data_IF_547776220531
#
_entry.id   IF_547776220531
#
_cell.length_a   1.000
_cell.length_b   1.000
_cell.length_c   1.000
_cell.angle_alpha   90.00
_cell.angle_beta   90.00
_cell.angle_gamma   90.00
#
_symmetry.space_group_name_H-M   'P 1'
#
loop_
_entity.id
_entity.type
_entity.pdbx_description
1 polymer ?
#
# COMPACT_ATOMS: atom_id res chain seq x y z
N UNK A 1 -14.11 -7.09 -38.99
CA UNK A 1 -12.70 -7.21 -38.28
C UNK A 1 -12.44 -6.08 -38.05
N UNK A 2 -12.52 -5.60 -36.39
CA UNK A 2 -11.52 -4.89 -35.25
C UNK A 2 -11.84 -5.53 -34.08
N UNK A 3 -10.34 -5.97 -34.22
CA UNK A 3 -9.92 -6.34 -33.18
C UNK A 3 -9.88 -5.35 -31.47
N UNK A 4 -10.57 -5.94 -30.91
CA UNK A 4 -10.38 -5.35 -29.64
C UNK A 4 -9.35 -5.66 -28.51
N UNK A 5 -7.99 -4.58 -28.69
CA UNK A 5 -6.94 -4.98 -27.72
C UNK A 5 -7.16 -4.33 -26.31
N UNK A 6 -6.99 -5.04 -25.31
CA UNK A 6 -6.99 -4.84 -24.52
C UNK A 6 -6.18 -4.29 -23.28
N UNK A 7 -5.97 -3.29 -22.68
CA UNK A 7 -4.98 -2.58 -21.96
C UNK A 7 -4.30 -2.99 -20.89
N UNK A 8 -3.45 -3.13 -21.13
CA UNK A 8 -2.42 -3.82 -20.31
C UNK A 8 -1.79 -3.14 -19.14
N UNK A 9 -3.29 -2.80 -18.25
CA UNK A 9 -2.45 -2.07 -16.79
C UNK A 9 -2.13 -2.75 -15.93
N UNK A 10 -0.93 -2.41 -15.36
CA UNK A 10 -0.07 -3.34 -14.47
C UNK A 10 -1.34 -2.92 -12.88
N UNK A 11 -1.34 -4.37 -12.07
CA UNK A 11 -2.42 -4.49 -10.95
C UNK A 11 -1.99 -2.94 -9.99
N UNK A 12 -2.80 -2.78 -9.38
CA UNK A 12 -2.61 -1.60 -8.49
C UNK A 12 -2.07 -2.26 -7.21
N UNK A 13 -0.63 -1.25 -6.57
CA UNK A 13 0.59 -1.72 -6.05
C UNK A 13 -0.16 -3.07 -5.03
N UNK A 14 0.54 -4.08 -4.72
CA UNK A 14 0.21 -4.89 -3.60
C UNK A 14 0.53 -4.52 -2.29
N UNK A 15 -0.36 -4.43 -1.60
CA UNK A 15 -0.47 -3.98 0.20
C UNK A 15 0.83 -4.70 0.83
N UNK A 16 1.52 -4.10 1.00
CA UNK A 16 3.00 -4.37 1.41
C UNK A 16 3.00 -5.60 2.66
N UNK A 17 3.49 -6.49 2.75
CA UNK A 17 3.87 -7.80 4.14
C UNK A 17 4.28 -7.00 5.01
N UNK A 18 3.80 -6.45 5.94
CA UNK A 18 4.56 -6.31 7.06
C UNK A 18 4.49 -6.57 8.52
N UNK A 19 4.61 -7.81 8.44
CA UNK A 19 4.50 -8.13 10.49
C UNK A 19 6.07 -7.63 10.92
N UNK A 20 5.95 -6.13 10.83
CA UNK A 20 7.15 -5.63 11.31
C UNK A 20 6.72 -4.75 12.95
N UNK A 21 5.47 -5.00 13.10
CA UNK A 21 4.96 -4.91 14.61
C UNK A 21 4.28 -6.15 14.81
N UNK A 22 5.07 -6.42 16.27
CA UNK A 22 4.35 -7.28 17.06
C UNK A 22 2.74 -6.93 17.22
N UNK A 23 2.07 -7.56 17.28
CA UNK A 23 0.38 -7.74 17.09
C UNK A 23 -0.39 -6.95 18.47
N UNK A 24 0.82 -7.00 19.53
CA UNK A 24 0.52 -6.02 20.37
C UNK A 24 0.42 -4.44 20.39
N UNK A 25 1.57 -4.54 19.49
CA UNK A 25 1.91 -3.20 19.47
C UNK A 25 0.71 -2.20 18.13
N UNK A 26 0.45 -2.75 17.00
CA UNK A 26 -0.66 -2.72 16.09
C UNK A 26 -1.44 -1.39 16.87
N UNK A 27 -2.00 -2.01 18.01
CA UNK A 27 -3.29 -1.11 18.47
C UNK A 27 -2.77 0.48 19.02
N UNK A 28 -1.62 0.11 19.47
CA UNK A 28 -0.54 1.73 19.81
C UNK A 28 -0.28 2.50 18.79
N UNK A 29 0.28 1.65 18.17
CA UNK A 29 0.74 2.19 16.74
C UNK A 29 -0.38 3.01 16.10
N UNK A 30 -1.68 2.26 15.88
CA UNK A 30 -2.58 3.11 14.83
C UNK A 30 -3.19 4.05 15.91
N UNK A 31 -3.36 4.10 17.40
CA UNK A 31 -4.15 5.26 18.07
C UNK A 31 -3.25 6.17 17.81
N UNK A 32 -1.88 6.45 17.77
CA UNK A 32 -0.78 7.40 17.45
C UNK A 32 -1.25 7.96 16.26
N UNK A 33 -1.71 7.03 14.87
CA UNK A 33 -1.92 7.60 13.63
C UNK A 33 -3.30 8.34 13.95
N UNK A 34 -4.35 7.80 14.72
CA UNK A 34 -5.49 8.59 14.88
C UNK A 34 -5.20 10.25 15.72
N UNK A 35 -4.26 10.04 16.73
CA UNK A 35 -4.29 11.53 17.25
C UNK A 35 -3.45 12.59 15.68
N UNK A 36 -2.41 11.57 14.94
CA UNK A 36 -1.94 12.71 14.15
C UNK A 36 -2.91 13.13 12.67
N UNK A 37 -3.83 12.06 12.99
CA UNK A 37 -5.22 12.79 11.60
C UNK A 37 -5.71 13.69 12.03
N UNK A 38 -6.33 13.87 13.38
CA UNK A 38 -7.42 14.67 14.04
C UNK A 38 -6.28 15.81 14.37
N UNK A 39 -4.99 15.88 14.35
CA UNK A 39 -4.04 17.31 14.04
C UNK A 39 -4.17 17.87 12.80
N UNK A 40 -3.88 16.97 11.92
CA UNK A 40 -4.21 17.56 10.24
C UNK A 40 -5.54 18.05 10.05
N UNK A 41 -6.86 17.20 10.37
CA UNK A 41 -8.27 17.38 10.10
C UNK A 41 -9.10 18.80 10.97
N UNK A 42 -8.05 19.19 12.30
CA UNK A 42 -8.33 20.36 12.93
C UNK A 42 -7.20 21.40 12.45
N UNK A 43 -6.09 21.25 11.84
CA UNK A 43 -6.06 22.58 11.26
C UNK A 43 -6.72 23.69 10.34
N UNK A 44 -6.25 24.93 10.18
CA UNK A 44 -6.74 25.85 9.12
C UNK A 44 -6.93 25.54 7.94
N UNK A 45 -6.14 24.77 7.32
CA UNK A 45 -6.10 24.13 6.49
C UNK A 45 -6.89 22.71 6.06
N UNK A 46 -7.06 22.06 7.07
CA UNK A 46 -7.65 20.59 6.89
C UNK A 46 -8.92 20.33 6.56
N UNK A 47 -9.87 21.25 6.12
CA UNK A 47 -11.25 21.39 5.95
C UNK A 47 -11.25 20.71 4.68
N UNK A 48 -10.30 20.43 3.68
CA UNK A 48 -10.48 20.44 1.82
C UNK A 48 -10.21 18.89 1.74
N UNK A 49 -9.96 19.21 2.93
CA UNK A 49 -9.08 17.22 2.67
C UNK A 49 -10.37 16.28 3.38
N UNK A 50 -11.07 17.25 4.22
CA UNK A 50 -11.81 16.04 5.04
C UNK A 50 -13.41 15.42 4.28
N UNK A 51 -13.67 15.50 3.45
CA UNK A 51 -14.61 14.79 2.18
C UNK A 51 -13.63 14.14 1.19
N UNK A 52 -14.44 13.33 -0.05
CA UNK A 52 -14.13 13.03 -1.06
C UNK A 52 -14.43 14.50 -2.03
N UNK A 53 -13.13 14.63 -2.79
CA UNK A 53 -13.84 15.65 -4.49
C UNK A 53 -14.96 15.35 -4.72
N UNK A 54 -15.77 16.62 -5.04
CA UNK A 54 -17.07 16.43 -5.68
C UNK A 54 -16.77 16.86 -7.00
N UNK A 55 -16.50 15.97 -7.75
CA UNK A 55 -16.86 16.05 -9.13
C UNK A 55 -17.87 16.78 -9.95
N UNK A 56 -18.69 16.77 -9.20
CA UNK A 56 -20.34 17.41 -10.02
C UNK A 56 -19.82 19.16 -9.85
N UNK A 57 -18.64 19.49 -8.81
CA UNK A 57 -18.78 20.87 -8.67
C UNK A 57 -18.26 21.42 -9.88
N UNK A 58 -18.56 22.52 -10.55
CA UNK A 58 -18.12 22.88 -11.92
C UNK A 58 -16.42 23.30 -12.10
N UNK A 59 -15.67 22.68 -13.37
CA UNK A 59 -14.60 22.89 -13.17
C UNK A 59 -13.71 21.52 -12.15
N UNK A 60 -14.38 20.42 -12.01
CA UNK A 60 -13.92 18.90 -11.37
C UNK A 60 -14.29 18.13 -12.02
N UNK A 61 -14.96 18.28 -13.26
CA UNK A 61 -15.20 16.90 -14.16
C UNK A 61 -14.43 16.12 -14.65
N UNK A 62 -12.86 16.76 -14.91
CA UNK A 62 -11.51 15.86 -15.27
C UNK A 62 -11.16 15.25 -14.17
N UNK A 63 -11.47 15.33 -13.02
CA UNK A 63 -10.66 14.76 -11.86
C UNK A 63 -10.27 13.61 -11.99
N UNK A 64 -11.08 12.60 -12.33
CA UNK A 64 -11.09 11.11 -12.38
C UNK A 64 -10.25 10.84 -13.12
N UNK A 65 -10.07 11.55 -14.75
CA UNK A 65 -9.31 11.16 -15.74
C UNK A 65 -7.80 11.61 -15.32
N UNK A 66 -7.22 12.29 -14.29
CA UNK A 66 -6.09 13.11 -13.99
C UNK A 66 -6.25 12.11 -12.71
N UNK A 67 -6.31 11.97 -11.42
CA UNK A 67 -6.42 11.37 -10.49
C UNK A 67 -6.80 9.51 -10.33
N UNK A 68 -5.81 8.37 -10.48
CA UNK A 68 -6.56 7.43 -10.80
C UNK A 68 -6.70 7.00 -9.60
N UNK A 69 -6.40 7.56 -8.27
CA UNK A 69 -6.58 6.49 -7.20
C UNK A 69 -7.29 8.16 -5.76
N UNK A 70 -8.32 8.26 -6.00
CA UNK A 70 -8.90 8.92 -5.26
C UNK A 70 -8.90 8.93 -3.50
N UNK A 71 -8.89 9.94 -2.87
CA UNK A 71 -8.37 9.43 -1.26
C UNK A 71 -8.80 11.09 -0.71
N UNK A 72 -9.15 10.89 0.43
CA UNK A 72 -9.58 12.31 1.48
C UNK A 72 -9.14 11.46 2.75
N UNK A 73 -9.17 12.66 3.87
CA UNK A 73 -8.60 12.61 5.37
C UNK A 73 -9.89 11.78 5.61
N UNK A 74 -11.43 12.14 5.70
CA UNK A 74 -12.20 11.47 5.70
C UNK A 74 -12.49 10.10 5.78
N UNK A 75 -12.20 9.67 4.50
CA UNK A 75 -11.82 8.18 4.44
C UNK A 75 -10.82 7.80 5.19
N UNK A 76 -10.15 7.98 5.29
CA UNK A 76 -8.66 7.54 5.93
C UNK A 76 -8.97 7.86 7.36
N UNK A 77 -9.89 8.46 8.05
CA UNK A 77 -10.71 8.71 9.36
C UNK A 77 -11.84 7.14 9.74
N UNK A 78 -12.52 7.69 8.54
CA UNK A 78 -13.84 6.08 8.88
C UNK A 78 -12.58 4.73 8.31
N UNK A 79 -11.60 4.44 7.58
CA UNK A 79 -11.04 3.15 7.80
C UNK A 79 -10.07 3.10 8.92
N UNK A 80 -9.75 3.96 9.68
CA UNK A 80 -8.82 3.69 10.83
C UNK A 80 -9.92 3.07 12.11
N UNK A 81 -10.47 4.12 12.13
CA UNK A 81 -11.90 3.58 13.53
C UNK A 81 -12.57 2.35 12.93
N UNK A 82 -12.88 1.81 11.65
CA UNK A 82 -13.35 0.67 10.99
C UNK A 82 -12.59 -0.66 11.03
N UNK A 83 -11.11 -0.42 11.69
CA UNK A 83 -9.76 -1.36 12.05
C UNK A 83 -9.14 -1.53 10.35
N UNK A 84 -9.68 -0.74 9.38
CA UNK A 84 -9.34 -1.24 8.16
C UNK A 84 -7.74 -1.41 7.88
N UNK A 85 -7.34 -0.79 8.41
CA UNK A 85 -5.69 -0.57 8.25
C UNK A 85 -4.98 -2.28 9.13
N UNK A 86 -4.65 -2.63 8.57
CA UNK A 86 -3.40 -4.12 9.01
C UNK A 86 -2.42 -3.78 9.46
N UNK A 87 -1.43 -2.89 9.49
CA UNK A 87 -0.80 -1.95 9.25
C UNK A 87 -0.57 -0.30 9.36
N UNK A 88 0.49 0.48 10.35
CA UNK A 88 0.39 1.60 9.86
C UNK A 88 0.73 2.49 8.64
N UNK A 89 1.55 1.42 7.81
CA UNK A 89 2.17 2.34 6.67
C UNK A 89 1.41 2.05 5.63
N UNK A 90 -0.16 1.47 6.01
CA UNK A 90 -0.96 1.79 5.38
C UNK A 90 -1.97 2.34 5.08
N UNK A 91 -2.31 3.61 6.62
CA UNK A 91 -2.71 4.57 7.26
C UNK A 91 -1.62 5.32 6.23
N UNK A 92 -0.69 5.48 6.69
CA UNK A 92 0.68 6.61 6.15
C UNK A 92 0.32 6.63 4.27
N UNK A 93 0.40 5.88 3.59
CA UNK A 93 0.20 5.66 2.22
C UNK A 93 -1.12 6.75 1.96
N UNK A 94 -2.18 6.48 2.51
CA UNK A 94 -3.21 6.69 2.41
C UNK A 94 -3.39 8.50 2.44
N UNK A 95 -2.65 8.35 4.09
CA UNK A 95 -2.17 10.18 4.09
C UNK A 95 -1.49 10.71 2.85
N UNK A 96 -0.47 10.17 2.62
CA UNK A 96 0.41 10.82 1.51
C UNK A 96 -0.20 10.77 -0.21
N UNK A 97 -1.11 9.74 -0.25
CA UNK A 97 -1.88 9.53 -1.58
C UNK A 97 -2.84 10.86 -1.23
N UNK A 98 -3.63 11.44 -0.19
CA UNK A 98 -4.38 12.51 -0.14
C UNK A 98 -3.67 13.57 -0.64
N UNK A 99 -2.74 14.16 0.06
CA UNK A 99 -1.49 15.32 -0.37
C UNK A 99 -1.49 15.23 -2.30
N UNK A 100 -0.51 13.78 -2.02
CA UNK A 100 0.36 14.19 -3.33
C UNK A 100 -0.90 13.80 -4.52
N UNK A 101 -2.35 13.61 -4.86
CA UNK A 101 -3.28 13.78 -5.62
C UNK A 101 -3.35 15.50 -5.83
N UNK A 102 -3.64 15.89 -4.57
CA UNK A 102 -3.79 17.28 -4.25
C UNK A 102 -3.06 18.00 -5.34
N UNK A 103 -1.58 17.81 -4.72
CA UNK A 103 -0.47 18.59 -5.77
C UNK A 103 -0.44 18.02 -7.20
N UNK A 104 -0.68 16.98 -7.34
CA UNK A 104 -0.68 16.55 -9.08
C UNK A 104 -2.04 17.45 -9.57
N UNK A 105 -3.21 17.42 -9.27
CA UNK A 105 -4.49 18.06 -10.01
C UNK A 105 -4.20 19.74 -9.29
N UNK A 106 -3.51 20.21 -8.78
CA UNK A 106 -3.54 21.77 -8.47
C UNK A 106 -2.22 21.96 -8.66
N UNK A 107 -2.28 23.50 -9.46
CA UNK A 107 -1.23 24.07 -9.55
C UNK A 107 -0.79 24.34 -8.65
N UNK A 108 0.71 24.99 -8.53
CA UNK A 108 1.96 25.10 -7.48
C UNK A 108 1.25 26.70 -6.58
N UNK A 109 0.92 27.28 -6.94
CA UNK A 109 0.35 28.32 -6.60
C UNK A 109 -1.05 28.96 -6.28
N UNK A 110 -1.98 27.37 -6.37
CA UNK A 110 -3.52 27.43 -5.92
C UNK A 110 -3.19 27.16 -4.31
N UNK A 111 -4.38 27.68 -3.92
CA UNK A 111 -4.54 27.38 -2.74
C UNK A 111 -4.89 25.78 -1.74
N UNK A 112 -5.04 25.14 -2.48
CA UNK A 112 -5.41 24.05 -2.13
C UNK A 112 -3.95 23.13 -2.25
N UNK A 113 -2.93 23.44 -3.07
CA UNK A 113 -1.77 23.04 -3.43
C UNK A 113 -1.07 23.37 -2.27
N UNK A 114 -0.89 24.33 -1.75
CA UNK A 114 -0.12 25.11 -0.48
C UNK A 114 -0.43 24.34 1.00
N UNK A 115 -1.83 24.28 0.72
CA UNK A 115 -2.71 23.47 1.89
C UNK A 115 -2.31 21.82 2.22
N UNK A 116 -2.12 21.36 0.64
CA UNK A 116 -1.62 20.01 0.71
C UNK A 116 -0.16 19.96 0.54
N UNK A 117 0.36 20.79 0.64
CA UNK A 117 1.90 21.31 0.75
C UNK A 117 2.40 21.31 2.43
N UNK A 118 1.91 22.27 3.29
CA UNK A 118 1.71 22.15 4.74
C UNK A 118 1.17 20.92 5.05
N UNK A 119 0.68 20.32 4.82
CA UNK A 119 -0.49 19.45 5.71
C UNK A 119 0.72 17.79 5.68
N UNK A 120 1.10 17.87 4.24
CA UNK A 120 2.14 17.00 4.08
C UNK A 120 3.49 17.01 4.95
N UNK A 121 4.09 18.12 5.27
CA UNK A 121 5.13 18.18 6.25
C UNK A 121 4.81 18.24 7.87
N UNK A 122 3.59 18.58 8.20
CA UNK A 122 3.16 18.34 9.37
C UNK A 122 2.90 16.69 9.28
N UNK A 123 2.64 15.97 8.97
CA UNK A 123 2.06 14.39 8.45
C UNK A 123 3.67 13.73 8.43
N UNK A 124 5.01 14.62 7.76
CA UNK A 124 5.82 13.77 7.92
C UNK A 124 6.46 13.86 9.39
N UNK A 125 6.62 14.82 9.68
CA UNK A 125 7.03 14.84 10.92
C UNK A 125 6.41 14.26 12.23
N UNK A 126 5.18 14.44 12.09
CA UNK A 126 4.15 13.64 13.05
C UNK A 126 4.57 12.17 12.99
N UNK A 127 4.63 11.71 11.59
CA UNK A 127 5.44 9.95 11.41
C UNK A 127 6.30 9.53 11.51
N UNK A 128 7.41 10.23 11.54
CA UNK A 128 8.54 10.05 11.96
C UNK A 128 8.54 9.53 13.38
N UNK A 129 7.74 10.06 14.34
CA UNK A 129 8.10 9.49 15.70
C UNK A 129 7.01 8.53 15.84
N UNK A 130 6.18 7.94 15.05
CA UNK A 130 5.30 6.94 15.21
C UNK A 130 6.27 5.30 14.21
N UNK A 131 6.94 5.82 12.97
CA UNK A 131 7.65 5.14 11.82
C UNK A 131 8.89 4.76 12.98
N UNK A 132 9.69 5.38 13.92
CA UNK A 132 10.69 5.38 15.01
C UNK A 132 10.26 3.84 15.48
N UNK A 133 8.76 3.50 15.88
CA UNK A 133 8.85 2.68 16.61
C UNK A 133 8.68 1.27 15.88
N UNK A 134 8.13 1.51 14.76
CA UNK A 134 8.13 0.31 13.76
C UNK A 134 9.37 -0.22 13.92
N UNK A 135 9.20 -1.87 13.78
CA UNK A 135 10.76 -2.35 13.52
C UNK A 135 11.05 -2.41 12.09
N UNK A 136 12.05 -2.49 11.86
CA UNK A 136 12.60 -2.04 10.53
C UNK A 136 12.56 -3.48 9.71
N UNK A 137 12.54 -3.78 8.76
CA UNK A 137 12.59 -5.46 8.07
C UNK A 137 14.30 -5.74 8.50
N UNK A 138 13.92 -7.31 8.69
CA UNK A 138 15.26 -7.97 8.62
C UNK A 138 16.11 -7.74 7.45
N UNK A 139 17.26 -8.02 7.53
CA UNK A 139 18.25 -7.70 6.41
C UNK A 139 17.67 -8.29 5.31
N UNK A 140 18.13 -7.32 3.88
CA UNK A 140 17.55 -8.05 3.05
C UNK A 140 18.13 -9.74 2.64
N UNK A 141 19.43 -9.70 3.42
CA UNK A 141 19.94 -11.09 3.42
C UNK A 141 19.39 -12.09 3.68
N UNK A 142 18.75 -11.64 5.46
CA UNK A 142 17.98 -12.43 5.74
C UNK A 142 16.46 -12.89 5.23
N UNK A 143 16.01 -12.02 4.99
CA UNK A 143 14.86 -12.31 3.86
C UNK A 143 14.98 -13.14 2.77
N UNK A 144 16.39 -12.33 1.75
CA UNK A 144 16.15 -14.01 0.52
C UNK A 144 16.72 -15.23 1.27
N UNK A 145 17.33 -15.22 2.14
CA UNK A 145 17.77 -16.70 2.56
C UNK A 145 16.31 -17.16 3.26
N UNK A 146 15.51 -16.57 3.71
CA UNK A 146 14.02 -17.02 4.33
C UNK A 146 13.16 -17.61 3.13
N UNK A 147 13.04 -16.78 2.20
CA UNK A 147 12.72 -16.87 1.00
C UNK A 147 13.18 -18.14 -0.24
N UNK A 148 14.35 -18.33 -0.45
CA UNK A 148 14.94 -19.13 -0.71
C UNK A 148 14.44 -20.62 -0.16
N UNK A 149 14.79 -20.56 0.71
CA UNK A 149 13.70 -21.77 1.77
C UNK A 149 12.50 -22.23 1.50
N UNK A 150 11.75 -21.26 1.69
CA UNK A 150 10.15 -21.65 1.76
C UNK A 150 9.80 -21.13 0.24
N UNK A 151 10.24 -20.63 -0.59
CA UNK A 151 9.37 -20.66 -2.30
C UNK A 151 9.23 -21.92 -2.57
N UNK A 152 10.13 -22.91 -2.57
CA UNK A 152 10.52 -24.26 -3.09
C UNK A 152 9.22 -25.35 -2.23
N UNK A 153 8.86 -24.94 -1.43
CA UNK A 153 7.81 -25.46 -0.81
C UNK A 153 6.41 -25.25 -0.63
N UNK A 154 5.97 -24.05 -1.44
CA UNK A 154 4.86 -23.83 -1.89
C UNK A 154 3.55 -24.64 -2.66
N UNK A 155 2.72 -24.96 -2.66
CA UNK A 155 1.98 -25.26 -3.49
C UNK A 155 2.30 -24.92 -5.08
N UNK A 156 2.02 -25.80 -6.22
CA UNK A 156 2.34 -25.58 -7.42
C UNK A 156 2.37 -24.23 -7.92
N UNK A 157 0.84 -23.82 -7.71
CA UNK A 157 -0.35 -22.82 -8.36
C UNK A 157 0.72 -21.35 -7.56
N UNK A 158 0.86 -21.26 -6.68
CA UNK A 158 1.82 -20.27 -5.79
C UNK A 158 3.27 -20.22 -6.25
N UNK A 159 4.16 -21.37 -6.36
CA UNK A 159 5.36 -21.56 -7.39
C UNK A 159 5.67 -20.54 -8.45
N UNK A 160 4.28 -20.65 -9.28
CA UNK A 160 3.95 -20.14 -10.55
C UNK A 160 3.99 -18.87 -10.39
N UNK A 161 2.86 -18.24 -9.32
CA UNK A 161 2.78 -16.86 -9.28
C UNK A 161 3.99 -15.82 -8.65
N UNK A 162 4.77 -16.93 -7.82
CA UNK A 162 6.69 -16.39 -7.58
C UNK A 162 7.10 -16.26 -9.17
N UNK A 163 7.00 -17.10 -9.86
CA UNK A 163 7.64 -17.39 -11.02
C UNK A 163 7.36 -16.15 -11.53
N UNK A 164 6.52 -15.94 -12.00
CA UNK A 164 5.80 -14.28 -12.70
C UNK A 164 6.35 -13.01 -11.84
N UNK A 165 6.41 -13.10 -10.64
CA UNK A 165 6.58 -12.00 -9.99
C UNK A 165 8.18 -11.74 -10.00
N UNK A 166 9.53 -13.31 -10.33
CA UNK A 166 10.61 -12.56 -10.51
C UNK A 166 11.07 -12.30 -12.06
N UNK A 167 9.83 -12.82 -12.52
CA UNK A 167 10.39 -12.41 -14.30
C UNK A 167 10.75 -10.93 -14.41
N UNK A 168 9.75 -10.27 -13.55
CA UNK A 168 9.52 -8.87 -14.17
C UNK A 168 11.20 -8.22 -13.64
N UNK A 169 12.13 -8.72 -12.89
CA UNK A 169 13.03 -7.92 -12.47
C UNK A 169 13.99 -8.90 -13.37
N UNK A 170 13.67 -9.72 -13.99
CA UNK A 170 14.46 -11.06 -14.70
C UNK A 170 15.87 -11.93 -13.96
N UNK A 171 14.59 -11.55 -12.88
CA UNK A 171 15.04 -12.63 -12.14
C UNK A 171 14.48 -14.92 -12.35
N UNK A 172 14.95 -15.77 -12.33
CA UNK A 172 14.67 -17.46 -12.60
C UNK A 172 13.92 -17.78 -11.59
N UNK A 173 13.72 -19.10 -11.94
CA UNK A 173 13.32 -20.38 -11.13
C UNK A 173 13.61 -21.28 -11.98
N UNK A 174 14.65 -22.13 -11.56
CA UNK A 174 14.69 -23.99 -11.81
C UNK A 174 14.49 -24.89 -11.33
N UNK A 175 14.52 -25.94 -11.66
CA UNK A 175 14.42 -27.44 -11.10
C UNK A 175 16.13 -27.99 -11.24
N UNK A 176 16.62 -28.21 -10.05
CA UNK A 176 17.78 -28.67 -9.65
C UNK A 176 17.67 -29.34 -9.18
N UNK A 177 17.65 -30.65 -9.63
CA UNK A 177 17.86 -32.50 -8.62
C UNK A 177 16.90 -32.83 -8.02
N UNK A 178 15.51 -32.55 -8.50
CA UNK A 178 14.17 -32.43 -8.05
C UNK A 178 13.80 -31.27 -7.12
N UNK A 179 14.45 -30.27 -7.38
CA UNK A 179 13.95 -28.79 -6.24
C UNK A 179 14.11 -27.77 -6.74
N UNK A 180 12.74 -26.78 -6.76
CA UNK A 180 13.00 -26.09 -7.40
C UNK A 180 13.94 -24.49 -6.57
N UNK A 181 15.11 -24.18 -7.51
CA UNK A 181 15.64 -23.15 -7.30
C UNK A 181 15.04 -21.81 -7.66
N UNK A 182 15.94 -20.77 -7.09
CA UNK A 182 14.97 -19.17 -6.82
C UNK A 182 16.36 -18.21 -7.10
N UNK A 183 16.52 -17.82 -7.93
CA UNK A 183 17.61 -16.61 -7.53
C UNK A 183 17.35 -15.06 -7.57
N UNK A 184 17.17 -14.77 -6.00
CA UNK A 184 17.05 -13.64 -5.72
C UNK A 184 17.75 -12.51 -5.43
N UNK A 185 18.88 -12.65 -6.38
CA UNK A 185 20.03 -12.46 -6.35
C UNK A 185 19.46 -10.33 -6.87
N UNK A 186 18.50 -10.36 -7.78
CA UNK A 186 17.82 -9.77 -8.75
C UNK A 186 16.66 -8.87 -7.87
N UNK A 187 16.07 -9.66 -6.76
CA UNK A 187 14.90 -9.59 -6.40
C UNK A 187 15.37 -7.99 -5.26
N UNK A 188 14.72 -7.03 -5.73
CA UNK A 188 14.55 -5.60 -4.92
C UNK A 188 13.86 -5.66 -3.69
N UNK A 189 13.90 -4.57 -2.56
CA UNK A 189 13.46 -4.92 -1.58
C UNK A 189 11.65 -5.15 -2.03
N UNK A 190 11.35 -4.00 -2.75
CA UNK A 190 10.05 -4.15 -3.67
C UNK A 190 9.37 -5.79 -4.20
N UNK A 191 10.18 -6.58 -4.60
CA UNK A 191 10.11 -7.85 -5.02
C UNK A 191 10.13 -8.52 -3.98
N UNK A 192 11.08 -8.39 -2.67
CA UNK A 192 10.97 -9.33 -1.59
C UNK A 192 9.49 -9.16 -0.87
N UNK A 193 9.36 -7.99 -1.12
CA UNK A 193 7.60 -7.71 -0.28
C UNK A 193 6.76 -8.86 -0.99
N UNK A 194 6.76 -8.74 -2.21
CA UNK A 194 5.97 -9.12 -3.16
C UNK A 194 5.60 -10.84 -2.86
N UNK A 195 7.05 -11.51 -2.46
CA UNK A 195 7.19 -13.04 -2.63
C UNK A 195 6.86 -13.26 -1.07
N UNK A 196 7.38 -12.63 -0.11
CA UNK A 196 6.82 -12.19 1.42
C UNK A 196 5.37 -12.48 1.40
N UNK A 197 4.30 -11.71 0.95
CA UNK A 197 3.07 -11.87 1.09
C UNK A 197 2.33 -13.25 0.54
N UNK A 198 2.59 -13.65 -0.80
CA UNK A 198 2.50 -14.75 -1.33
C UNK A 198 2.93 -16.07 -0.19
N UNK A 199 3.65 -15.84 0.17
CA UNK A 199 4.16 -16.82 1.53
C UNK A 199 2.75 -16.61 2.48
N UNK A 200 2.93 -15.39 2.89
CA UNK A 200 1.41 -15.15 4.17
C UNK A 200 0.24 -15.64 3.42
N UNK A 201 -0.02 -15.79 2.17
CA UNK A 201 -1.38 -16.04 1.67
C UNK A 201 -1.58 -17.29 2.00
N UNK A 202 0.07 -18.09 1.09
CA UNK A 202 -0.30 -20.03 1.75
C UNK A 202 -0.32 -20.34 3.24
N UNK A 203 0.12 -19.67 3.96
CA UNK A 203 0.02 -19.59 5.25
C UNK A 203 -1.22 -19.16 6.05
N UNK A 204 -2.39 -18.68 5.52
CA UNK A 204 -3.13 -18.35 6.29
C UNK A 204 -4.35 -19.35 5.96
N UNK A 205 -4.74 -19.96 7.08
CA UNK A 205 -5.81 -20.74 7.19
C UNK A 205 -7.08 -20.15 6.47
N UNK A 206 -8.14 -20.96 5.60
CA UNK A 206 -9.63 -21.14 5.04
C UNK A 206 -10.48 -20.39 5.55
N UNK A 207 -10.58 -20.19 7.18
CA UNK A 207 -11.09 -19.50 7.72
C UNK A 207 -12.08 -18.18 7.65
N UNK A 208 -11.10 -17.32 7.14
CA UNK A 208 -11.60 -15.71 6.74
C UNK A 208 -11.49 -15.52 5.25
N UNK A 209 -11.82 -16.37 4.25
CA UNK A 209 -12.32 -16.06 2.92
C UNK A 209 -13.05 -14.77 2.60
N UNK A 210 -13.69 -14.16 3.25
CA UNK A 210 -14.93 -13.26 2.59
C UNK A 210 -14.33 -11.80 3.13
N UNK A 211 -13.85 -11.11 3.87
CA UNK A 211 -12.95 -10.02 4.57
C UNK A 211 -11.88 -9.64 4.30
N UNK A 212 -11.02 -10.34 3.44
CA UNK A 212 -9.10 -10.11 3.08
C UNK A 212 -8.91 -9.60 1.99
N UNK A 213 -9.65 -9.48 0.97
CA UNK A 213 -9.49 -8.68 -0.21
C UNK A 213 -10.48 -7.35 -0.45
N UNK A 214 -9.17 -5.93 0.71
CA UNK A 214 -8.98 -4.95 0.10
C UNK A 214 -7.40 -4.75 0.34
N UNK A 215 -6.65 -4.75 -1.01
CA UNK A 215 -5.94 -3.78 -1.41
C UNK A 215 -6.08 -2.54 -0.69
N UNK A 216 -5.06 -1.86 -0.11
CA UNK A 216 -5.49 -0.12 0.26
C UNK A 216 -5.55 -0.02 -1.10
N UNK A 217 -6.24 0.43 -2.21
CA UNK A 217 -6.45 0.22 -3.42
C UNK A 217 -7.43 -0.28 -4.31
N UNK A 218 -8.55 -0.65 -3.22
CA UNK A 218 -9.69 -1.26 -3.70
C UNK A 218 -10.59 -1.24 -2.57
N UNK A 219 -11.79 -0.38 -2.30
CA UNK A 219 -13.26 -0.58 -2.52
C UNK A 219 -13.74 1.03 -2.67
N UNK A 220 -14.44 1.05 -4.35
CA UNK A 220 -15.39 2.10 -4.54
C UNK A 220 -16.48 1.55 -3.85
N UNK A 221 -16.75 1.50 -2.44
CA UNK A 221 -18.21 1.02 -1.85
C UNK A 221 -18.38 1.73 -0.37
N UNK A 222 -19.45 3.20 -1.07
CA UNK A 222 -20.07 4.09 -0.85
C UNK A 222 -20.19 4.14 0.71
#
# INVERSE_FOLDING_TARGET
MASQSIPTGAPPGFPKPTNYLPAADLPRALERCRVLLDELLQHEDGWVFAKPVDTYEPGLGDYHSEIRQPMDLGTVRRRLERRRYQNPLCFASDVRRTFRNAMTYNYKGDDVYKSADVLSRIFESGWASISATLQSPPPVAERRARLKDELPRLPVDLQEKAAVIMKDVGGWIQEVDGRVEVDLDKADEATLDKLEWLLALATMRKVIILSIWSPCDSIWAA
#
